data_IF_458971226979
#
_entry.id   IF_458971226979
#
_cell.length_a   1.000
_cell.length_b   1.000
_cell.length_c   1.000
_cell.angle_alpha   90.00
_cell.angle_beta   90.00
_cell.angle_gamma   90.00
#
_symmetry.space_group_name_H-M   'P 1'
#
loop_
_entity.id
_entity.type
_entity.pdbx_description
1 polymer ?
#
# COMPACT_ATOMS: atom_id res chain seq x y z
N UNK A 1 -28.67 3.82 -3.91
CA UNK A 1 -27.57 3.22 -4.12
C UNK A 1 -26.65 3.73 -3.19
N UNK A 2 -27.12 3.73 -1.81
CA UNK A 2 -25.85 4.17 -0.51
C UNK A 2 -24.25 3.90 -0.84
N UNK A 3 -23.49 4.19 -1.65
CA UNK A 3 -22.02 3.63 -1.76
C UNK A 3 -21.69 3.35 -0.13
N UNK A 4 -21.31 2.16 0.60
CA UNK A 4 -21.26 2.09 1.84
C UNK A 4 -19.59 2.26 1.48
N UNK A 5 -19.10 3.52 2.28
CA UNK A 5 -17.79 4.29 2.79
C UNK A 5 -17.31 2.92 3.21
N UNK A 6 -15.93 1.89 2.78
CA UNK A 6 -15.43 1.31 4.05
C UNK A 6 -14.91 2.25 4.75
N UNK A 7 -15.46 2.68 5.99
CA UNK A 7 -14.86 3.35 6.80
C UNK A 7 -13.18 2.11 7.57
N UNK A 8 -12.16 2.78 7.38
CA UNK A 8 -10.70 2.56 8.23
C UNK A 8 -10.72 3.12 9.58
N UNK A 9 -10.67 2.29 10.57
CA UNK A 9 -10.29 2.85 11.82
C UNK A 9 -8.90 3.39 11.56
N UNK A 10 -8.52 3.92 12.47
CA UNK A 10 -6.81 4.83 12.92
C UNK A 10 -5.93 3.11 12.65
N UNK A 11 -6.55 2.05 13.85
CA UNK A 11 -5.87 0.78 13.66
C UNK A 11 -5.68 -0.07 12.84
N UNK A 12 -6.77 -0.16 11.50
CA UNK A 12 -6.82 -0.54 10.48
C UNK A 12 -5.90 -0.07 9.55
N UNK A 13 -5.88 0.82 9.34
CA UNK A 13 -4.70 1.75 8.41
C UNK A 13 -3.45 1.03 8.73
N UNK A 14 -3.18 1.72 9.89
CA UNK A 14 -1.45 1.26 10.56
C UNK A 14 -1.52 -0.16 10.18
N UNK A 15 -2.19 -1.12 10.35
CA UNK A 15 -2.16 -2.22 10.03
C UNK A 15 -0.99 -2.36 8.90
N UNK A 16 -2.37 -2.22 8.01
CA UNK A 16 -2.78 -1.80 6.29
C UNK A 16 -0.97 -1.48 6.19
N UNK A 17 -0.49 -0.36 6.53
CA UNK A 17 0.54 0.41 6.19
C UNK A 17 1.85 -0.30 6.56
N UNK A 18 1.91 -1.48 7.92
CA UNK A 18 2.69 -2.32 8.03
C UNK A 18 2.85 -3.45 7.04
N UNK A 19 1.70 -3.65 6.67
CA UNK A 19 1.59 -4.74 5.66
C UNK A 19 1.81 -4.45 4.15
N UNK A 20 1.72 -3.38 4.00
CA UNK A 20 2.24 -2.86 2.88
C UNK A 20 3.71 -2.61 2.61
N UNK A 21 4.29 -2.21 3.75
CA UNK A 21 6.05 -2.22 3.71
C UNK A 21 6.73 -3.08 3.89
N UNK A 22 5.73 -4.65 4.75
CA UNK A 22 6.51 -5.96 4.96
C UNK A 22 5.99 -6.55 2.96
N UNK A 23 5.19 -6.32 2.57
CA UNK A 23 4.57 -6.72 1.61
C UNK A 23 5.92 -6.54 0.24
N UNK A 24 6.43 -5.73 0.08
CA UNK A 24 7.57 -5.22 -1.41
C UNK A 24 6.54 -4.71 -2.13
N UNK A 25 5.01 -4.43 -2.50
CA UNK A 25 4.19 -4.94 -3.38
C UNK A 25 4.23 -3.39 -3.56
N UNK A 26 3.80 -2.83 -5.21
CA UNK A 26 3.49 -1.42 -5.53
C UNK A 26 2.21 -1.25 -5.03
N UNK A 27 2.00 0.04 -4.85
CA UNK A 27 0.61 0.39 -4.22
C UNK A 27 -0.67 -0.07 -4.68
N UNK A 28 -0.73 -0.04 -6.12
CA UNK A 28 -1.55 -0.55 -7.01
C UNK A 28 -1.62 -1.95 -6.35
N UNK A 29 -0.84 -2.90 -6.58
CA UNK A 29 -0.78 -4.38 -6.09
C UNK A 29 -1.53 -4.57 -4.65
N UNK A 30 -0.96 -3.75 -4.00
CA UNK A 30 -1.49 -4.01 -2.37
C UNK A 30 -2.92 -3.23 -2.67
N UNK A 31 -3.18 -2.40 -3.30
CA UNK A 31 -4.55 -1.71 -3.04
C UNK A 31 -5.79 -2.63 -3.01
N UNK A 32 -5.46 -3.49 -4.37
CA UNK A 32 -5.92 -4.78 -5.48
C UNK A 32 -5.91 -6.28 -4.36
N UNK A 33 -5.15 -6.54 -3.54
CA UNK A 33 -4.75 -7.55 -2.55
C UNK A 33 -5.50 -7.06 -1.59
N UNK A 34 -6.09 -6.07 -1.18
CA UNK A 34 -6.40 -5.97 0.03
C UNK A 34 -7.86 -5.30 0.17
N UNK A 35 -8.19 -5.58 -1.36
CA UNK A 35 -9.38 -4.65 -1.15
C UNK A 35 -9.89 -3.16 -0.87
N UNK A 36 -8.75 -2.27 -1.08
CA UNK A 36 -9.16 -0.90 -0.88
C UNK A 36 -9.36 -0.33 -2.21
N UNK A 37 -10.20 0.42 -1.68
CA UNK A 37 -10.92 1.08 -3.29
C UNK A 37 -10.43 1.87 -4.63
N UNK A 38 -9.39 3.18 -3.60
CA UNK A 38 -8.34 3.65 -4.33
C UNK A 38 -6.92 3.65 -4.05
N UNK A 39 -5.96 3.68 -4.66
CA UNK A 39 -4.45 4.22 -4.57
C UNK A 39 -4.62 5.59 -3.47
N UNK A 40 -5.30 6.37 -3.79
CA UNK A 40 -5.72 8.01 -3.73
C UNK A 40 -5.51 7.43 -1.87
N UNK A 41 -6.70 6.42 -1.30
CA UNK A 41 -6.82 6.34 0.01
C UNK A 41 -5.39 5.88 0.69
N UNK A 42 -4.36 5.10 -0.24
CA UNK A 42 -3.48 4.68 0.92
C UNK A 42 -2.43 5.75 0.47
N UNK A 43 -2.35 6.57 -0.55
CA UNK A 43 -1.39 7.75 -0.19
C UNK A 43 -1.63 8.48 0.56
N UNK A 44 -3.39 9.25 1.30
CA UNK A 44 -3.42 10.01 2.22
C UNK A 44 -2.73 9.47 3.45
N UNK A 45 -3.15 8.30 3.83
CA UNK A 45 -2.74 7.18 4.62
C UNK A 45 -1.42 7.25 4.93
N UNK A 46 -0.52 7.28 3.88
CA UNK A 46 0.59 7.34 4.02
C UNK A 46 1.35 9.35 4.65
N UNK A 47 0.17 9.89 4.12
CA UNK A 47 1.20 11.24 4.32
C UNK A 47 0.65 11.28 5.64
N UNK A 48 -0.45 11.37 6.06
CA UNK A 48 -1.12 11.38 7.21
C UNK A 48 -0.31 10.71 8.65
N UNK A 49 0.42 10.02 8.70
CA UNK A 49 1.00 9.15 9.29
C UNK A 49 2.40 9.54 8.85
N UNK A 50 2.82 9.98 8.03
CA UNK A 50 4.24 10.27 7.62
C UNK A 50 4.61 11.96 8.83
N UNK A 51 3.42 12.44 8.91
CA UNK A 51 3.59 13.78 9.51
C UNK A 51 3.39 13.21 11.56
N UNK A 52 2.94 12.67 11.70
CA UNK A 52 2.67 11.73 12.81
C UNK A 52 3.89 10.89 12.77
N UNK A 53 4.82 11.04 13.50
CA UNK A 53 6.08 10.91 14.01
C UNK A 53 6.58 9.47 13.89
N UNK A 54 5.28 8.56 14.62
CA UNK A 54 5.39 7.51 14.63
C UNK A 54 5.87 6.40 13.78
N UNK A 55 5.68 6.83 12.32
CA UNK A 55 5.61 5.88 11.43
C UNK A 55 7.05 5.86 10.68
N UNK A 56 7.59 7.47 11.16
CA UNK A 56 9.12 7.15 10.34
C UNK A 56 10.14 6.85 11.49
N UNK A 57 9.89 6.46 12.29
CA UNK A 57 10.78 5.03 13.37
C UNK A 57 10.56 3.86 12.84
N UNK A 58 9.64 3.79 11.98
CA UNK A 58 9.37 2.42 11.32
C UNK A 58 9.93 2.28 10.27
N UNK A 59 9.42 3.13 9.23
CA UNK A 59 10.28 3.13 8.17
C UNK A 59 11.60 3.68 8.01
N UNK A 60 12.33 3.95 8.49
CA UNK A 60 13.78 3.69 9.41
C UNK A 60 14.71 2.38 9.25
N UNK A 61 13.44 1.29 10.02
CA UNK A 61 14.07 0.20 9.85
C UNK A 61 13.31 -0.85 9.04
N UNK A 62 12.54 -0.72 8.16
CA UNK A 62 12.23 -0.86 6.76
C UNK A 62 12.99 -0.25 5.63
N UNK A 63 13.70 0.71 6.00
CA UNK A 63 14.14 1.33 4.28
C UNK A 63 15.50 0.58 4.17
N UNK A 64 16.20 0.16 5.46
CA UNK A 64 17.76 -0.14 5.27
C UNK A 64 17.73 -1.64 4.60
N UNK A 65 15.82 -2.51 4.38
CA UNK A 65 15.48 -3.95 3.78
C UNK A 65 14.89 -3.71 2.73
N UNK A 66 14.62 -2.28 1.91
CA UNK A 66 13.70 -2.33 1.13
C UNK A 66 14.78 -1.79 -0.19
N UNK A 67 16.34 -1.00 -0.14
CA UNK A 67 16.66 -0.80 -0.77
C UNK A 67 17.73 -1.92 -2.09
N UNK A 68 17.57 -3.21 -1.65
CA UNK A 68 17.78 -4.28 -2.72
C UNK A 68 16.49 -4.88 -3.13
N UNK A 69 15.05 -4.75 -3.04
CA UNK A 69 14.13 -4.68 -3.76
C UNK A 69 13.52 -4.37 -4.99
N UNK A 70 14.20 -3.27 -5.29
CA UNK A 70 13.55 -2.03 -6.83
C UNK A 70 14.76 -2.23 -7.82
N UNK A 71 15.12 -3.43 -7.92
CA UNK A 71 16.10 -3.91 -9.35
C UNK A 71 15.67 -5.03 -9.83
N UNK A 72 14.16 -5.19 -10.34
CA UNK A 72 13.76 -5.47 -11.42
C UNK A 72 12.71 -5.45 -11.95
N UNK A 73 12.86 -4.54 -12.77
CA UNK A 73 12.26 -4.46 -14.13
C UNK A 73 11.69 -5.09 -15.25
N UNK A 74 10.46 -5.65 -15.49
CA UNK A 74 9.84 -6.07 -16.69
C UNK A 74 9.22 -7.37 -16.39
N UNK A 75 7.95 -7.52 -16.62
CA UNK A 75 7.74 -8.61 -17.93
C UNK A 75 5.64 -8.26 -17.85
N UNK A 76 5.48 -7.84 -18.95
CA UNK A 76 4.35 -7.96 -19.99
C UNK A 76 3.03 -7.92 -19.24
N UNK A 77 2.18 -7.52 -20.31
CA UNK A 77 0.84 -7.22 -20.45
C UNK A 77 0.51 -8.70 -21.00
N UNK A 78 -0.72 -9.12 -20.43
CA UNK A 78 -1.67 -9.95 -20.72
C UNK A 78 -3.11 -9.83 -21.26
N UNK A 79 -3.44 -9.83 -22.19
CA UNK A 79 -4.75 -9.44 -22.07
C UNK A 79 -5.87 -10.62 -21.64
N UNK A 80 -6.80 -10.39 -21.69
CA UNK A 80 -7.53 -11.68 -21.39
C UNK A 80 -9.40 -10.78 -22.06
N UNK A 81 -9.27 -10.69 -23.36
CA UNK A 81 -10.89 -10.71 -23.85
C UNK A 81 -10.65 -12.20 -24.80
N UNK A 82 -11.27 -13.25 -24.12
CA UNK A 82 -11.99 -14.47 -24.50
C UNK A 82 -12.84 -14.53 -23.59
N UNK A 83 -14.08 -14.99 -23.97
CA UNK A 83 -15.05 -15.37 -25.13
C UNK A 83 -16.87 -15.09 -25.08
#
# INVERSE_FOLDING_TARGET
MSKKYKSYSKEDKLSLLRDYYQSGLSKKSFCKSRGIAAVKSLNTWLKVFANEKELLSLQSELANITDMANRSKESYQEENDLY
#
